data_IF_939156331744
#
_entry.id   IF_939156331744
#
_cell.length_a   1.000
_cell.length_b   1.000
_cell.length_c   1.000
_cell.angle_alpha   90.00
_cell.angle_beta   90.00
_cell.angle_gamma   90.00
#
_symmetry.space_group_name_H-M   'P 1'
#
loop_
_entity.id
_entity.type
_entity.pdbx_description
1 polymer ?
#
# COMPACT_ATOMS: atom_id res chain seq x y z
N UNK A 1 4.89 15.37 -15.16
CA UNK A 1 3.61 14.81 -15.56
C UNK A 1 3.42 14.41 -16.81
N UNK A 2 3.50 13.52 -17.51
CA UNK A 2 2.79 12.82 -18.64
C UNK A 2 1.63 13.65 -19.24
N UNK A 3 1.37 14.41 -19.89
CA UNK A 3 -0.02 14.31 -20.31
C UNK A 3 -1.07 14.70 -21.39
N UNK A 4 -0.79 13.23 -21.79
CA UNK A 4 -1.30 12.40 -23.15
C UNK A 4 -2.62 12.69 -23.73
N UNK A 5 -2.84 12.96 -24.93
CA UNK A 5 -4.28 12.71 -25.64
C UNK A 5 -4.65 11.57 -25.92
N UNK A 6 -6.05 11.61 -26.23
CA UNK A 6 -6.66 10.18 -26.90
C UNK A 6 -5.68 10.05 -28.18
N UNK A 7 -5.00 10.53 -29.43
CA UNK A 7 -4.02 10.77 -30.28
C UNK A 7 -2.51 10.31 -29.85
N UNK A 8 -2.26 10.83 -28.74
CA UNK A 8 -1.35 10.52 -28.55
C UNK A 8 -0.93 8.88 -28.42
N UNK A 9 -1.92 8.28 -27.42
CA UNK A 9 -2.04 7.34 -27.02
C UNK A 9 -2.40 6.52 -28.63
N UNK A 10 -3.01 6.44 -29.32
CA UNK A 10 -3.35 6.20 -30.41
C UNK A 10 -1.77 5.99 -31.10
N UNK A 11 -0.89 6.91 -31.31
CA UNK A 11 0.20 6.87 -31.90
C UNK A 11 1.15 6.24 -31.47
N UNK A 12 1.35 6.72 -29.91
CA UNK A 12 1.90 5.69 -29.28
C UNK A 12 1.77 4.05 -29.24
N UNK A 13 0.60 3.75 -29.42
CA UNK A 13 0.62 2.19 -29.71
C UNK A 13 1.11 1.75 -30.95
N UNK A 14 0.35 2.10 -32.20
CA UNK A 14 1.32 2.41 -33.02
C UNK A 14 2.50 2.04 -33.25
N UNK A 15 3.48 3.32 -33.04
CA UNK A 15 4.91 3.68 -33.17
C UNK A 15 5.35 2.56 -32.71
N UNK A 16 5.04 1.80 -31.42
CA UNK A 16 5.52 0.56 -30.44
C UNK A 16 4.99 -0.77 -30.92
N UNK A 17 4.87 -1.12 -32.00
CA UNK A 17 4.08 -2.08 -32.15
C UNK A 17 3.29 -3.25 -31.01
N UNK A 18 2.23 -1.93 -30.35
CA UNK A 18 1.56 -2.89 -29.15
C UNK A 18 0.41 -3.35 -29.80
N UNK A 19 0.53 -4.89 -29.35
CA UNK A 19 -0.97 -5.66 -30.27
C UNK A 19 -1.78 -6.14 -28.75
N UNK A 20 -1.67 -5.54 -28.10
CA UNK A 20 -2.57 -6.23 -26.55
C UNK A 20 -2.43 -4.78 -25.66
N UNK A 21 -3.24 -4.49 -25.01
CA UNK A 21 -3.44 -3.12 -23.81
C UNK A 21 -4.47 -3.82 -23.09
N UNK A 22 -4.08 -4.05 -21.89
CA UNK A 22 -4.40 -4.67 -20.52
C UNK A 22 -5.32 -3.18 -19.70
N UNK A 23 -6.72 -2.86 -19.40
CA UNK A 23 -7.26 -1.88 -18.91
C UNK A 23 -7.39 -2.70 -17.49
N UNK A 24 -6.46 -1.94 -16.76
CA UNK A 24 -6.08 -2.49 -15.39
C UNK A 24 -7.43 -1.90 -14.41
N UNK A 25 -7.59 -2.40 -13.42
CA UNK A 25 -8.66 -1.12 -11.99
C UNK A 25 -7.89 -2.41 -10.85
N UNK A 26 -8.54 -2.12 -9.40
CA UNK A 26 -8.25 -2.49 -8.74
C UNK A 26 -9.85 -2.75 -7.24
N UNK A 27 -9.25 -3.98 -7.22
CA UNK A 27 -10.51 -4.18 -6.39
C UNK A 27 -10.49 -3.86 -4.67
N UNK A 28 -12.03 -3.99 -4.34
CA UNK A 28 -11.63 -3.31 -2.48
C UNK A 28 -10.32 -3.67 -1.35
N UNK A 29 -9.70 -4.92 -2.20
CA UNK A 29 -9.08 -5.64 -1.41
C UNK A 29 -7.61 -5.65 -2.04
N UNK A 30 -7.40 -4.70 -3.00
CA UNK A 30 -6.20 -4.15 -3.81
C UNK A 30 -5.58 -5.69 -4.56
N UNK A 31 -6.37 -6.22 -5.01
CA UNK A 31 -6.29 -6.90 -5.97
C UNK A 31 -6.37 -6.18 -7.44
N UNK A 32 -5.05 -6.32 -8.13
CA UNK A 32 -5.10 -6.15 -9.57
C UNK A 32 -5.75 -7.09 -10.23
N UNK A 33 -6.69 -6.58 -11.17
CA UNK A 33 -7.67 -7.01 -11.84
C UNK A 33 -7.81 -6.22 -13.33
N UNK A 34 -7.63 -6.92 -14.13
CA UNK A 34 -7.60 -6.78 -15.52
C UNK A 34 -8.65 -7.26 -17.19
N UNK A 35 -9.17 -6.28 -18.25
CA UNK A 35 -9.77 -6.95 -19.19
C UNK A 35 -8.96 -6.40 -20.28
N UNK A 36 -8.34 -7.52 -20.98
CA UNK A 36 -7.33 -7.31 -22.15
C UNK A 36 -8.31 -7.22 -23.37
N UNK A 37 -7.61 -5.86 -23.97
CA UNK A 37 -8.37 -5.94 -25.44
C UNK A 37 -7.27 -6.00 -26.88
N UNK A 38 -6.90 -6.40 -28.03
CA UNK A 38 -6.35 -6.13 -28.93
C UNK A 38 -6.35 -4.31 -29.37
N UNK A 39 -5.70 -4.00 -29.54
CA UNK A 39 -5.15 -2.63 -30.22
C UNK A 39 -6.06 -2.25 -31.33
N UNK A 40 -6.71 -3.26 -32.48
CA UNK A 40 -8.22 -2.77 -32.74
C UNK A 40 -9.27 -2.39 -32.17
N UNK A 41 -9.33 -2.65 -31.15
CA UNK A 41 -10.12 -1.79 -29.99
C UNK A 41 -9.89 -0.94 -29.35
N UNK A 42 -8.66 -0.50 -29.29
CA UNK A 42 -8.22 0.76 -28.32
C UNK A 42 -8.94 2.25 -28.70
N UNK A 43 -9.50 2.31 -29.85
CA UNK A 43 -10.61 3.60 -29.87
C UNK A 43 -12.00 3.03 -29.14
N UNK A 44 -12.48 2.17 -28.91
CA UNK A 44 -13.66 2.20 -28.36
C UNK A 44 -13.21 2.15 -27.01
N UNK A 45 -12.01 1.34 -26.35
CA UNK A 45 -11.74 1.74 -24.88
C UNK A 45 -11.60 3.40 -24.64
N UNK A 46 -10.40 4.05 -25.49
CA UNK A 46 -10.23 5.54 -25.36
C UNK A 46 -11.66 6.49 -25.57
N UNK A 47 -12.99 6.09 -26.09
CA UNK A 47 -14.02 6.49 -26.03
C UNK A 47 -14.81 5.71 -24.55
N UNK A 48 -14.55 5.00 -23.22
CA UNK A 48 -15.16 4.88 -22.84
C UNK A 48 -16.14 3.82 -22.98
N UNK A 49 -15.85 2.76 -23.68
CA UNK A 49 -17.24 2.08 -24.26
C UNK A 49 -16.89 0.69 -23.98
N UNK A 50 -15.79 0.12 -23.00
CA UNK A 50 -15.37 -0.95 -22.52
C UNK A 50 -16.17 -1.56 -21.15
N UNK A 51 -17.48 -2.18 -21.45
CA UNK A 51 -17.92 -2.89 -20.52
C UNK A 51 -17.11 -3.97 -20.10
N UNK A 52 -17.74 -4.50 -18.44
CA UNK A 52 -17.04 -5.40 -17.71
C UNK A 52 -18.83 -6.06 -16.75
N UNK A 53 -18.54 -6.84 -16.51
CA UNK A 53 -19.59 -7.41 -15.46
C UNK A 53 -18.74 -7.71 -13.99
N UNK A 54 -19.64 -6.68 -13.54
CA UNK A 54 -19.08 -6.04 -11.78
C UNK A 54 -19.54 -7.21 -10.96
N UNK A 55 -20.15 -7.93 -11.03
CA UNK A 55 -21.06 -8.94 -10.45
C UNK A 55 -20.26 -9.60 -9.38
N UNK A 56 -18.81 -10.21 -10.59
CA UNK A 56 -18.20 -11.36 -10.20
C UNK A 56 -16.60 -10.97 -9.02
N UNK A 57 -16.75 -9.75 -8.91
CA UNK A 57 -15.51 -9.11 -8.28
C UNK A 57 -16.13 -8.72 -7.27
N UNK A 58 -15.67 -9.05 -5.89
CA UNK A 58 -15.61 -9.13 -4.72
C UNK A 58 -15.95 -7.88 -3.91
N UNK A 59 -16.67 -7.15 -3.39
CA UNK A 59 -17.33 -6.09 -2.58
C UNK A 59 -17.69 -5.13 -3.79
N UNK A 60 -17.45 -5.36 -5.10
CA UNK A 60 -18.45 -4.48 -6.51
C UNK A 60 -20.07 -4.38 -5.82
N UNK A 61 -20.31 -4.85 -6.88
CA UNK A 61 -22.04 -4.74 -7.29
C UNK A 61 -22.80 -6.36 -7.00
N UNK A 62 -23.70 -6.09 -7.18
CA UNK A 62 -25.23 -7.16 -7.20
C UNK A 62 -24.92 -7.49 -9.09
N UNK A 63 -26.05 -8.67 -9.12
CA UNK A 63 -26.20 -9.53 -10.51
C UNK A 63 -26.84 -8.39 -11.23
N UNK A 64 -27.88 -7.81 -10.61
CA UNK A 64 -28.43 -6.76 -10.97
C UNK A 64 -28.32 -5.33 -11.70
N UNK A 65 -27.13 -5.45 -10.94
CA UNK A 65 -26.95 -4.12 -11.19
C UNK A 65 -25.12 -4.38 -12.18
N UNK A 66 -25.25 -5.44 -12.68
CA UNK A 66 -23.68 -6.09 -12.68
C UNK A 66 -22.69 -5.15 -14.44
N UNK A 67 -23.21 -4.14 -14.97
CA UNK A 67 -22.63 -3.81 -15.98
C UNK A 67 -21.74 -2.71 -15.59
N UNK A 68 -20.66 -3.00 -15.80
CA UNK A 68 -19.57 -1.71 -15.44
C UNK A 68 -18.75 -0.63 -16.49
N UNK A 69 -18.10 0.07 -16.49
CA UNK A 69 -17.56 0.39 -17.32
C UNK A 69 -15.63 1.10 -17.12
N UNK A 70 -14.99 0.84 -17.95
CA UNK A 70 -13.39 1.13 -17.66
C UNK A 70 -13.27 2.39 -18.86
N UNK A 71 -12.92 3.59 -17.31
CA UNK A 71 -12.27 4.65 -18.10
C UNK A 71 -11.02 5.16 -18.51
N UNK A 72 -10.43 4.60 -18.93
CA UNK A 72 -8.85 4.58 -19.24
C UNK A 72 -8.04 5.99 -18.73
N UNK A 73 -7.25 6.03 -18.10
CA UNK A 73 -6.00 7.43 -17.05
C UNK A 73 -5.58 6.82 -18.67
N UNK A 74 -5.43 8.34 -19.59
CA UNK A 74 -4.38 7.72 -20.44
C UNK A 74 -2.46 8.55 -20.24
N UNK A 75 -2.80 8.94 -19.11
CA UNK A 75 -1.37 9.20 -18.18
C UNK A 75 -0.52 8.19 -17.69
N UNK A 76 -0.85 6.91 -17.36
CA UNK A 76 -0.72 5.35 -17.40
C UNK A 76 -0.63 4.56 -18.22
N UNK A 77 -0.50 5.03 -19.36
CA UNK A 77 -0.34 4.46 -20.34
C UNK A 77 1.44 3.61 -19.90
N UNK A 78 1.71 2.33 -20.17
CA UNK A 78 2.83 1.54 -19.85
C UNK A 78 3.19 0.37 -20.60
N UNK A 79 4.33 0.25 -21.84
CA UNK A 79 4.59 -0.98 -22.00
C UNK A 79 5.63 -1.85 -21.14
N UNK A 80 4.95 -2.96 -20.96
CA UNK A 80 5.72 -4.05 -20.12
C UNK A 80 6.89 -4.70 -20.83
N UNK A 81 8.19 -4.38 -20.04
CA UNK A 81 9.34 -4.52 -20.45
C UNK A 81 9.49 -6.39 -20.56
N UNK A 82 9.05 -7.21 -19.83
CA UNK A 82 9.01 -8.22 -19.57
C UNK A 82 8.19 -9.20 -20.25
N UNK A 83 7.43 -8.58 -21.83
CA UNK A 83 6.68 -9.36 -22.52
C UNK A 83 7.67 -9.73 -23.88
N UNK A 84 7.24 -10.06 -25.04
CA UNK A 84 7.85 -10.24 -25.98
C UNK A 84 7.96 -8.71 -26.85
N UNK A 85 8.95 -8.63 -27.53
CA UNK A 85 9.61 -7.41 -28.36
C UNK A 85 8.61 -7.30 -29.52
N UNK A 86 8.30 -8.37 -30.07
CA UNK A 86 7.25 -8.08 -31.27
C UNK A 86 6.05 -8.54 -30.21
N UNK A 87 4.95 -7.68 -30.99
CA UNK A 87 3.15 -7.88 -30.14
C UNK A 87 3.43 -7.41 -29.19
N UNK A 88 3.95 -6.44 -28.18
CA UNK A 88 4.16 -5.69 -27.09
C UNK A 88 2.95 -5.80 -26.26
N UNK A 89 2.93 -5.72 -25.16
CA UNK A 89 1.57 -5.55 -24.40
C UNK A 89 2.17 -4.23 -23.55
N UNK A 90 0.95 -3.57 -23.56
CA UNK A 90 0.95 -2.46 -22.77
C UNK A 90 -0.39 -2.81 -21.74
N UNK A 91 -0.23 -1.69 -20.78
CA UNK A 91 -1.37 -1.20 -19.86
C UNK A 91 -1.96 0.07 -19.88
N UNK A 92 -3.35 0.45 -19.52
CA UNK A 92 -3.76 1.41 -19.52
C UNK A 92 -4.42 1.26 -17.76
N UNK A 93 -4.61 2.33 -16.59
CA UNK A 93 -4.66 2.33 -15.62
C UNK A 93 -6.55 3.08 -15.68
N UNK A 94 -7.53 2.04 -14.97
CA UNK A 94 -8.93 2.80 -15.37
C UNK A 94 -9.71 3.53 -14.08
N UNK A 95 -9.99 3.82 -14.07
CA UNK A 95 -11.06 4.39 -13.08
C UNK A 95 -12.58 3.15 -13.61
N UNK A 96 -13.41 2.98 -12.62
CA UNK A 96 -14.71 2.39 -12.88
C UNK A 96 -15.97 3.22 -13.25
N UNK A 97 -16.82 2.50 -13.76
CA UNK A 97 -17.94 3.72 -13.45
C UNK A 97 -19.40 3.24 -13.86
N UNK A 98 -20.25 3.82 -13.55
CA UNK A 98 -21.41 3.16 -13.78
C UNK A 98 -22.09 3.29 -15.07
N UNK A 99 -22.96 2.28 -15.36
CA UNK A 99 -24.02 3.07 -16.87
C UNK A 99 -24.51 4.42 -17.22
N UNK A 100 -24.75 4.69 -16.14
CA UNK A 100 -25.13 6.45 -16.33
C UNK A 100 -24.38 7.41 -16.44
N UNK A 101 -23.02 6.51 -16.49
CA UNK A 101 -21.57 8.10 -16.71
C UNK A 101 -21.09 8.33 -15.28
N UNK A 102 -21.85 7.91 -14.19
CA UNK A 102 -21.40 8.66 -12.94
C UNK A 102 -20.07 7.59 -12.38
N UNK A 103 -19.19 8.33 -11.52
CA UNK A 103 -17.54 7.26 -10.71
C UNK A 103 -18.28 5.69 -9.97
N UNK A 104 -18.23 4.79 -10.05
CA UNK A 104 -18.45 4.47 -9.26
C UNK A 104 -17.79 4.13 -7.93
N UNK A 105 -18.45 4.34 -7.19
CA UNK A 105 -18.54 4.65 -5.53
C UNK A 105 -17.64 3.57 -4.60
N UNK A 106 -17.82 2.22 -5.12
CA UNK A 106 -16.74 0.87 -4.73
C UNK A 106 -15.32 0.97 -5.25
N UNK A 107 -15.22 1.75 -6.24
CA UNK A 107 -13.83 1.70 -7.08
C UNK A 107 -12.83 2.55 -6.01
N UNK A 108 -12.02 1.70 -5.26
CA UNK A 108 -10.64 2.01 -4.45
C UNK A 108 -10.04 3.60 -4.93
N UNK A 109 -9.37 3.42 -6.55
CA UNK A 109 -8.83 4.52 -6.62
C UNK A 109 -9.77 5.78 -6.72
N UNK A 110 -11.30 5.69 -6.57
CA UNK A 110 -12.01 7.38 -6.81
C UNK A 110 -11.78 7.32 -5.72
N UNK A 111 -11.81 6.30 -4.13
CA UNK A 111 -11.97 6.95 -3.19
C UNK A 111 -10.57 7.43 -2.92
N UNK A 112 -9.43 7.38 -3.26
CA UNK A 112 -8.16 7.96 -3.22
C UNK A 112 -8.75 9.55 -3.66
N UNK A 113 -8.94 9.51 -4.86
CA UNK A 113 -9.65 11.07 -5.40
C UNK A 113 -10.09 11.65 -5.19
N UNK A 114 -11.18 11.49 -4.27
CA UNK A 114 -12.20 11.99 -3.72
C UNK A 114 -11.61 12.96 -2.44
N UNK A 115 -10.67 11.85 -1.68
CA UNK A 115 -9.40 12.80 -0.56
C UNK A 115 -8.77 13.47 -1.01
N UNK A 116 -7.96 13.09 -1.77
CA UNK A 116 -7.21 13.65 -2.71
C UNK A 116 -7.71 15.86 -3.41
N UNK A 117 -9.24 15.51 -3.85
CA UNK A 117 -10.07 16.77 -3.99
C UNK A 117 -10.13 17.37 -3.38
N UNK A 118 -10.37 16.91 -1.64
CA UNK A 118 -10.58 17.73 -0.43
C UNK A 118 -9.64 18.16 -0.16
N UNK A 119 -8.57 17.32 -0.29
CA UNK A 119 -7.05 18.34 0.17
C UNK A 119 -6.77 19.43 -1.01
N UNK A 120 -6.46 19.53 -2.36
CA UNK A 120 -7.07 20.06 -2.96
C UNK A 120 -7.84 21.61 -2.69
N UNK A 121 -8.93 21.80 -2.55
CA UNK A 121 -9.90 22.44 -2.23
C UNK A 121 -9.51 23.35 -1.06
N UNK A 122 -8.68 22.91 -0.44
CA UNK A 122 -7.64 23.34 1.11
C UNK A 122 -6.34 24.14 0.55
N UNK A 123 -6.20 23.93 -0.54
CA UNK A 123 -5.08 24.35 -1.71
C UNK A 123 -3.72 23.60 -1.12
N UNK A 124 -4.19 22.21 -0.91
CA UNK A 124 -2.71 20.94 -0.32
C UNK A 124 -2.49 19.94 -1.58
N UNK A 125 -1.59 19.57 -1.60
CA UNK A 125 -1.02 18.65 -2.16
C UNK A 125 -0.63 17.74 -1.80
N UNK A 126 -1.21 16.03 -1.77
CA UNK A 126 -0.48 15.32 -0.83
C UNK A 126 0.66 14.54 -1.63
N UNK A 127 1.87 14.20 -1.26
CA UNK A 127 3.12 13.62 -1.43
C UNK A 127 3.23 12.44 -0.79
N UNK A 128 3.42 11.30 -1.43
CA UNK A 128 3.69 10.08 -1.01
C UNK A 128 5.13 9.21 -1.35
N UNK A 129 6.04 8.71 -0.42
CA UNK A 129 7.08 7.95 -0.65
C UNK A 129 7.00 6.86 0.20
N UNK A 130 6.76 5.27 -0.47
CA UNK A 130 6.55 3.87 0.13
C UNK A 130 7.88 3.38 0.34
N UNK A 131 7.98 2.74 1.24
CA UNK A 131 9.10 1.59 1.35
C UNK A 131 8.41 -0.13 1.36
N UNK A 132 8.67 -0.62 0.62
CA UNK A 132 7.86 -1.72 0.23
C UNK A 132 8.80 -2.76 -0.04
N UNK A 133 8.54 -3.65 1.45
CA UNK A 133 9.25 -5.11 1.53
C UNK A 133 8.49 -6.03 0.99
N UNK A 134 9.61 -6.87 0.33
CA UNK A 134 8.79 -8.49 -0.37
C UNK A 134 9.80 -9.65 0.32
N UNK A 135 9.30 -10.50 0.26
CA UNK A 135 10.23 -11.84 0.04
C UNK A 135 10.10 -12.83 -1.52
N UNK A 136 11.37 -13.40 -1.72
CA UNK A 136 11.43 -14.49 -2.21
C UNK A 136 11.90 -15.56 -2.18
N UNK A 137 10.69 -16.44 -2.43
CA UNK A 137 10.93 -17.93 -2.34
C UNK A 137 11.16 -18.83 -3.45
N UNK A 138 11.49 -20.23 -3.45
CA UNK A 138 11.55 -21.23 -4.19
C UNK A 138 10.11 -21.59 -4.40
N UNK A 139 10.26 -21.58 -5.84
CA UNK A 139 8.83 -22.27 -6.38
C UNK A 139 9.07 -24.04 -6.01
N UNK A 140 7.92 -24.70 -5.64
CA UNK A 140 8.33 -26.39 -5.71
C UNK A 140 8.48 -26.50 -7.04
N UNK A 141 9.14 -28.51 -7.52
CA UNK A 141 8.69 -28.58 -8.65
C UNK A 141 7.62 -28.87 -10.21
N UNK A 142 6.20 -28.13 -8.92
CA UNK A 142 5.55 -28.00 -10.14
C UNK A 142 5.69 -26.41 -10.34
N UNK A 143 6.47 -25.59 -9.70
CA UNK A 143 5.88 -24.15 -9.87
C UNK A 143 5.46 -23.51 -8.75
N UNK A 144 4.92 -24.21 -7.70
CA UNK A 144 3.72 -23.49 -6.71
C UNK A 144 4.68 -22.68 -5.88
N UNK A 145 4.12 -21.78 -5.23
CA UNK A 145 4.80 -21.13 -4.15
C UNK A 145 5.38 -21.80 -2.86
N UNK A 146 6.57 -21.48 -2.70
CA UNK A 146 6.54 -22.30 -1.00
C UNK A 146 6.98 -21.00 -0.17
N UNK A 147 7.63 -21.58 1.26
CA UNK A 147 8.12 -20.54 2.15
C UNK A 147 9.21 -20.90 2.22
N UNK A 148 10.10 -22.17 1.44
CA UNK A 148 11.57 -22.55 1.57
C UNK A 148 12.13 -21.57 0.65
N UNK A 149 13.80 -20.81 1.33
CA UNK A 149 14.57 -19.95 1.56
C UNK A 149 15.85 -20.37 0.56
N UNK A 150 16.81 -20.23 0.03
CA UNK A 150 18.15 -20.55 -0.23
C UNK A 150 18.96 -20.08 0.29
N UNK A 151 19.18 -19.06 0.94
CA UNK A 151 20.09 -18.19 1.73
C UNK A 151 20.18 -18.07 3.11
N UNK A 152 20.94 -17.61 3.74
CA UNK A 152 20.47 -16.86 5.18
C UNK A 152 21.67 -15.52 5.40
N UNK A 153 21.23 -14.74 4.56
CA UNK A 153 21.45 -12.97 4.35
C UNK A 153 20.64 -12.59 5.56
N UNK A 154 21.23 -11.23 5.75
CA UNK A 154 20.66 -10.02 6.47
C UNK A 154 20.67 -8.68 5.69
N UNK A 155 20.61 -8.20 6.64
CA UNK A 155 20.42 -6.60 6.59
C UNK A 155 21.68 -6.43 5.54
N UNK A 156 21.67 -6.07 4.42
CA UNK A 156 22.38 -4.95 3.73
C UNK A 156 23.96 -6.30 3.38
N UNK A 157 23.55 -7.49 3.31
CA UNK A 157 24.14 -8.36 3.01
C UNK A 157 24.33 -8.40 1.30
N UNK A 158 25.17 -9.19 0.87
CA UNK A 158 25.48 -8.74 -0.61
C UNK A 158 25.99 -10.15 -0.95
N UNK A 159 25.65 -10.24 -2.34
CA UNK A 159 27.04 -11.65 -2.92
C UNK A 159 27.86 -12.12 -2.96
N UNK A 160 28.70 -13.12 -2.41
CA UNK A 160 27.44 -14.53 -2.91
C UNK A 160 26.66 -15.10 -1.64
N UNK A 161 26.12 -13.78 -0.91
CA UNK A 161 25.05 -14.36 0.30
C UNK A 161 24.18 -14.14 0.18
N UNK A 162 23.65 -13.05 -0.63
CA UNK A 162 22.23 -12.38 -1.25
C UNK A 162 22.38 -13.54 -2.66
N UNK A 163 21.64 -14.22 -2.70
CA UNK A 163 21.13 -15.04 -3.68
C UNK A 163 19.80 -14.16 -4.56
N UNK A 164 19.59 -13.69 -4.02
CA UNK A 164 17.71 -12.83 -4.86
C UNK A 164 18.52 -11.72 -5.27
N UNK A 165 19.61 -10.85 -5.17
CA UNK A 165 20.34 -9.67 -5.87
C UNK A 165 20.28 -9.86 -7.29
N UNK A 166 20.45 -10.49 -8.28
CA UNK A 166 20.32 -10.89 -9.77
C UNK A 166 18.51 -10.50 -9.57
N UNK A 167 18.14 -11.03 -9.17
CA UNK A 167 16.82 -10.91 -9.84
C UNK A 167 15.90 -9.54 -8.77
N UNK A 168 16.70 -9.55 -8.05
CA UNK A 168 16.45 -7.84 -7.21
C UNK A 168 16.98 -6.39 -8.72
N UNK A 169 17.60 -7.13 -8.89
CA UNK A 169 19.09 -6.24 -10.31
C UNK A 169 17.62 -5.98 -11.00
N UNK A 170 17.10 -7.04 -11.68
CA UNK A 170 16.37 -7.19 -12.58
C UNK A 170 15.23 -6.51 -12.84
N UNK A 171 14.38 -6.46 -11.68
CA UNK A 171 13.67 -5.68 -11.00
C UNK A 171 13.94 -4.44 -10.86
N UNK A 172 14.82 -3.78 -10.70
CA UNK A 172 15.15 -2.25 -10.71
C UNK A 172 15.25 -1.77 -12.00
N UNK A 173 15.79 -2.58 -13.11
CA UNK A 173 15.82 -1.94 -14.24
C UNK A 173 14.73 -2.25 -14.86
N UNK A 174 13.96 -3.05 -14.93
CA UNK A 174 12.46 -2.98 -15.38
C UNK A 174 11.91 -2.19 -14.46
N UNK A 175 11.88 -1.40 -13.37
CA UNK A 175 10.91 -0.36 -13.15
C UNK A 175 11.35 0.76 -13.49
N UNK A 176 13.18 1.30 -13.24
CA UNK A 176 13.48 2.01 -14.55
C UNK A 176 12.84 2.68 -15.65
N UNK A 177 12.89 1.34 -16.46
CA UNK A 177 12.25 1.36 -17.84
C UNK A 177 10.72 1.60 -17.82
N UNK A 178 10.20 0.99 -17.17
CA UNK A 178 9.17 1.73 -16.86
C UNK A 178 8.90 3.40 -16.29
N UNK A 179 9.81 3.98 -16.31
CA UNK A 179 9.68 5.21 -15.31
C UNK A 179 9.87 5.63 -13.83
N UNK A 180 10.09 4.39 -13.38
CA UNK A 180 10.10 4.41 -12.03
C UNK A 180 11.96 5.03 -11.84
N UNK A 181 11.38 6.58 -10.52
CA UNK A 181 13.14 6.72 -10.21
C UNK A 181 13.38 5.77 -8.96
N UNK A 182 14.12 4.95 -9.09
CA UNK A 182 14.53 4.00 -8.04
C UNK A 182 16.01 4.60 -7.29
N UNK A 183 15.54 4.90 -5.74
CA UNK A 183 16.40 5.45 -4.74
C UNK A 183 17.23 4.43 -4.27
N UNK A 184 16.78 3.23 -3.95
CA UNK A 184 17.44 1.99 -3.10
C UNK A 184 16.99 0.91 -3.67
N UNK A 185 17.77 0.00 -3.44
CA UNK A 185 17.78 -1.71 -3.45
C UNK A 185 18.46 -2.58 -2.69
N UNK A 186 18.20 -3.04 -1.43
CA UNK A 186 18.65 -4.08 -0.90
C UNK A 186 18.27 -5.63 -0.16
N UNK A 187 19.08 -6.46 0.75
CA UNK A 187 18.66 -7.47 1.48
C UNK A 187 17.86 -6.81 2.41
N UNK A 188 17.25 -7.27 3.33
CA UNK A 188 16.36 -6.98 4.26
C UNK A 188 16.78 -8.08 5.54
N UNK A 189 16.51 -8.04 6.79
CA UNK A 189 16.57 -8.17 8.32
C UNK A 189 16.53 -9.76 8.10
N UNK A 190 15.46 -10.35 7.45
CA UNK A 190 14.97 -12.02 7.60
C UNK A 190 15.65 -12.33 6.34
N UNK A 191 15.67 -13.47 5.99
CA UNK A 191 16.07 -14.44 4.83
C UNK A 191 15.29 -14.40 3.85
N UNK A 192 15.61 -14.43 2.68
CA UNK A 192 15.35 -13.85 1.54
C UNK A 192 14.26 -12.56 1.45
N UNK A 193 14.15 -11.56 2.39
CA UNK A 193 13.46 -10.42 2.64
C UNK A 193 14.30 -9.54 1.52
N UNK A 194 13.49 -8.49 1.18
CA UNK A 194 14.17 -7.76 0.33
C UNK A 194 13.12 -6.62 0.04
N UNK A 195 14.05 -5.11 0.08
CA UNK A 195 13.14 -4.07 -0.25
C UNK A 195 13.31 -3.19 -1.48
N UNK A 196 13.04 -2.53 -2.34
CA UNK A 196 13.24 -1.57 -2.83
C UNK A 196 12.69 -0.10 -3.19
N UNK A 197 13.39 0.78 -2.96
CA UNK A 197 12.47 2.10 -2.66
C UNK A 197 12.48 2.90 -4.09
N UNK A 198 11.41 3.65 -4.36
CA UNK A 198 11.54 4.78 -5.65
C UNK A 198 11.00 5.98 -5.24
N UNK A 199 11.42 6.78 -5.69
CA UNK A 199 11.27 8.15 -5.17
C UNK A 199 8.93 8.38 -4.77
N UNK A 200 9.53 9.35 -4.24
CA UNK A 200 7.71 9.35 -3.71
C UNK A 200 7.54 10.72 -4.78
N UNK A 201 5.36 10.61 -5.23
CA UNK A 201 5.23 11.88 -5.72
C UNK A 201 3.90 11.94 -5.21
N UNK A 202 3.32 12.60 -5.87
CA UNK A 202 1.54 12.45 -5.86
C UNK A 202 1.05 11.51 -5.70
N UNK A 203 -0.06 11.86 -4.67
CA UNK A 203 -0.71 10.33 -4.15
C UNK A 203 -1.03 9.48 -4.91
N UNK A 204 -1.82 9.55 -6.06
CA UNK A 204 -2.79 8.96 -6.71
C UNK A 204 -1.50 8.07 -7.90
N UNK A 205 -0.26 9.05 -8.36
CA UNK A 205 0.36 8.27 -8.92
C UNK A 205 1.54 7.51 -7.98
N UNK A 206 1.59 7.44 -6.88
CA UNK A 206 2.00 6.65 -6.16
C UNK A 206 1.36 5.41 -5.94
N UNK A 207 0.14 5.46 -5.91
CA UNK A 207 -0.93 4.29 -5.40
C UNK A 207 -0.65 3.28 -6.60
N UNK A 208 -0.84 3.74 -7.94
CA UNK A 208 -0.57 3.13 -9.17
C UNK A 208 0.97 2.63 -9.29
N UNK A 209 1.82 3.46 -8.95
CA UNK A 209 2.95 2.59 -8.89
C UNK A 209 3.46 1.78 -7.62
N UNK A 210 2.56 1.36 -6.56
CA UNK A 210 2.42 0.80 -5.92
C UNK A 210 1.88 -0.51 -6.30
N UNK A 211 1.22 -0.68 -7.19
CA UNK A 211 0.42 -1.72 -7.78
C UNK A 211 1.20 -1.60 -9.05
N UNK A 212 1.75 -1.34 -9.86
CA UNK A 212 2.56 -1.83 -10.84
C UNK A 212 3.83 -2.22 -10.57
N UNK A 213 4.61 -1.45 -9.25
CA UNK A 213 5.79 -2.80 -8.43
C UNK A 213 5.19 -3.98 -8.12
N UNK A 214 4.05 -4.14 -7.80
CA UNK A 214 3.73 -5.44 -7.46
C UNK A 214 4.04 -6.27 -8.12
N UNK A 215 3.34 -5.74 -9.45
CA UNK A 215 3.38 -6.55 -10.37
C UNK A 215 4.42 -7.47 -11.37
N UNK A 216 5.14 -6.28 -11.43
CA UNK A 216 6.50 -5.90 -11.84
C UNK A 216 7.43 -6.76 -10.97
N UNK A 217 7.83 -6.76 -9.92
CA UNK A 217 8.11 -7.80 -8.78
C UNK A 217 7.73 -8.99 -9.23
N UNK A 218 6.49 -9.64 -9.03
CA UNK A 218 6.28 -10.98 -8.85
C UNK A 218 6.18 -11.44 -10.76
N UNK A 219 6.32 -10.49 -11.71
CA UNK A 219 6.44 -11.01 -12.72
C UNK A 219 8.09 -11.36 -13.18
N UNK A 220 8.82 -10.69 -12.10
CA UNK A 220 10.78 -10.53 -12.80
C UNK A 220 10.94 -11.75 -12.06
N UNK A 221 10.45 -12.17 -10.36
CA UNK A 221 10.84 -13.13 -9.81
C UNK A 221 10.22 -14.88 -10.67
N UNK A 222 8.94 -14.29 -11.23
CA UNK A 222 8.82 -15.78 -11.80
C UNK A 222 9.64 -16.18 -12.99
N UNK A 223 10.31 -14.87 -13.27
CA UNK A 223 11.53 -15.39 -14.79
C UNK A 223 12.38 -15.87 -14.42
N UNK A 224 13.09 -15.49 -12.79
CA UNK A 224 13.93 -16.29 -11.82
C UNK A 224 13.71 -17.18 -11.21
N UNK A 225 12.81 -18.21 -11.74
CA UNK A 225 12.49 -19.62 -10.77
C UNK A 225 11.64 -19.11 -9.56
N UNK A 226 11.86 -18.13 -9.30
CA UNK A 226 11.58 -17.48 -7.90
C UNK A 226 9.86 -17.00 -7.59
N UNK A 227 9.44 -16.97 -6.49
CA UNK A 227 8.00 -16.41 -6.07
C UNK A 227 8.10 -15.42 -4.99
N UNK A 228 7.81 -14.15 -5.78
CA UNK A 228 7.76 -12.90 -4.75
C UNK A 228 6.61 -13.11 -3.86
N UNK A 229 6.42 -12.94 -2.56
CA UNK A 229 5.24 -12.30 -1.94
C UNK A 229 5.17 -10.96 -0.99
N UNK A 230 4.19 -10.41 -1.24
CA UNK A 230 3.76 -9.25 -0.40
C UNK A 230 2.95 -9.55 0.68
N UNK A 231 3.15 -10.83 1.52
CA UNK A 231 2.52 -11.26 2.72
C UNK A 231 3.10 -10.66 3.82
N UNK A 232 2.24 -9.89 4.97
CA UNK A 232 3.08 -9.60 5.85
C UNK A 232 3.99 -10.12 6.87
N UNK A 233 3.52 -11.37 7.27
CA UNK A 233 4.38 -12.26 7.81
C UNK A 233 4.57 -13.64 7.25
N UNK A 234 5.33 -13.91 6.28
CA UNK A 234 5.49 -15.46 5.67
C UNK A 234 6.04 -16.60 6.64
N UNK A 235 6.88 -15.95 7.29
CA UNK A 235 8.04 -17.23 8.21
C UNK A 235 7.68 -16.94 9.58
N UNK A 236 7.15 -17.74 10.46
CA UNK A 236 7.52 -17.65 11.96
C UNK A 236 8.80 -17.74 12.23
N UNK A 237 9.18 -16.93 13.34
CA UNK A 237 10.30 -16.71 14.13
C UNK A 237 11.28 -15.31 13.37
N UNK A 238 11.36 -14.76 12.30
CA UNK A 238 11.92 -13.65 11.30
C UNK A 238 10.94 -12.44 11.21
N UNK A 239 11.87 -11.13 10.95
CA UNK A 239 11.57 -10.36 10.80
C UNK A 239 9.78 -10.54 9.38
N UNK A 240 8.74 -9.78 9.57
CA UNK A 240 7.94 -9.60 8.60
C UNK A 240 8.21 -8.71 7.62
N UNK A 241 7.09 -8.66 6.96
CA UNK A 241 7.85 -7.32 5.74
C UNK A 241 6.38 -6.11 5.92
N UNK A 242 7.24 -4.74 5.85
CA UNK A 242 6.49 -3.54 6.03
C UNK A 242 6.20 -3.12 5.04
N UNK A 243 5.34 -2.19 4.37
CA UNK A 243 5.27 -0.63 3.87
C UNK A 243 5.16 0.88 4.52
N UNK A 244 6.08 0.60 4.66
CA UNK A 244 5.92 2.50 5.10
C UNK A 244 5.75 3.67 4.34
N UNK A 245 5.08 4.58 5.16
CA UNK A 245 4.22 5.14 4.41
C UNK A 245 5.10 6.11 4.47
N UNK A 246 5.90 7.47 3.77
CA UNK A 246 6.66 8.75 3.92
C UNK A 246 5.39 9.54 3.19
N UNK A 247 4.90 10.76 4.27
CA UNK A 247 4.44 11.74 3.85
C UNK A 247 4.61 13.32 4.32
N UNK A 248 3.87 13.90 3.12
CA UNK A 248 4.39 15.49 3.50
C UNK A 248 2.96 15.81 2.23
N UNK A 249 2.87 17.17 2.91
CA UNK A 249 1.96 17.93 2.21
C UNK A 249 2.36 19.62 1.76
N UNK A 250 2.30 19.90 0.86
CA UNK A 250 2.41 21.12 0.05
C UNK A 250 1.35 21.92 -0.45
N UNK A 251 1.76 23.22 -0.30
CA UNK A 251 0.42 24.63 -0.60
C UNK A 251 1.70 25.47 -1.65
N UNK A 252 0.84 25.71 -3.11
CA UNK A 252 1.75 26.61 -3.49
C UNK A 252 3.51 25.90 -3.93
N UNK A 253 3.38 24.74 -3.98
CA UNK A 253 4.91 24.00 -4.38
C UNK A 253 5.77 24.14 -3.21
N UNK A 254 5.45 24.55 -2.02
CA UNK A 254 6.51 24.08 -1.36
C UNK A 254 6.30 23.47 -0.31
N UNK A 255 6.65 22.60 0.83
CA UNK A 255 6.63 21.53 1.94
C UNK A 255 5.57 22.56 3.03
N UNK A 256 4.95 21.97 3.15
CA UNK A 256 4.19 23.02 4.53
C UNK A 256 4.62 22.30 5.75
N UNK A 257 5.32 20.95 5.59
CA UNK A 257 5.75 20.29 7.10
C UNK A 257 6.80 20.56 7.67
N UNK A 258 7.66 21.63 7.24
CA UNK A 258 8.89 22.06 7.56
C UNK A 258 8.80 23.54 8.26
N UNK A 259 9.67 23.38 9.51
CA UNK A 259 9.63 24.50 10.17
C UNK A 259 11.19 24.58 10.70
N UNK A 260 11.91 25.51 10.16
CA UNK A 260 13.81 25.33 10.64
C UNK A 260 13.86 25.97 12.21
N UNK A 261 13.01 26.62 12.62
CA UNK A 261 12.69 27.25 14.01
C UNK A 261 11.91 26.38 14.84
N UNK A 262 11.59 25.21 14.32
CA UNK A 262 11.18 23.89 15.67
C UNK A 262 12.55 23.25 15.55
N UNK A 263 12.37 22.50 16.69
CA UNK A 263 13.84 21.66 17.42
C UNK A 263 13.37 20.21 16.89
N UNK A 264 12.28 19.25 16.11
CA UNK A 264 12.24 18.75 15.46
C UNK A 264 12.02 19.18 14.28
N UNK A 265 11.97 20.21 13.58
CA UNK A 265 12.21 20.80 12.06
C UNK A 265 10.86 20.84 11.51
N UNK A 266 9.46 20.30 12.44
CA UNK A 266 7.82 20.14 12.02
C UNK A 266 7.84 21.68 12.21
N UNK A 267 6.42 21.87 11.32
CA UNK A 267 5.52 23.31 11.29
C UNK A 267 4.67 22.64 12.25
N UNK A 268 3.62 23.37 12.60
CA UNK A 268 2.12 23.49 13.43
C UNK A 268 1.48 22.08 12.38
N UNK A 269 0.89 22.41 11.35
CA UNK A 269 0.70 21.71 10.42
C UNK A 269 0.84 20.47 10.29
N UNK A 270 2.52 19.70 10.46
CA UNK A 270 2.95 18.67 10.97
C UNK A 270 2.59 17.96 11.91
N UNK A 271 2.46 18.94 13.10
CA UNK A 271 2.17 18.42 13.87
C UNK A 271 0.94 18.36 14.37
N UNK A 272 -0.45 19.10 13.97
CA UNK A 272 -1.92 18.80 13.73
C UNK A 272 -2.18 17.39 12.78
N UNK A 273 -1.59 17.04 11.61
CA UNK A 273 -1.31 16.01 10.93
C UNK A 273 -0.88 14.75 11.59
N UNK A 274 0.04 14.57 12.18
CA UNK A 274 0.18 13.83 13.05
C UNK A 274 -0.59 13.74 14.73
N UNK A 275 -1.41 14.41 15.07
CA UNK A 275 -2.13 14.57 15.56
C UNK A 275 -3.41 14.02 15.54
N UNK A 276 -3.52 13.79 13.86
CA UNK A 276 -4.95 13.35 13.44
C UNK A 276 -4.73 11.65 13.06
N UNK A 277 -3.74 11.61 12.75
CA UNK A 277 -2.99 9.87 12.02
C UNK A 277 -3.38 9.45 13.83
N UNK A 278 -2.44 9.67 14.37
CA UNK A 278 -2.55 9.00 16.30
C UNK A 278 -4.07 8.84 16.44
N UNK A 279 -4.92 9.93 16.52
CA UNK A 279 -6.67 9.75 16.82
C UNK A 279 -6.80 8.98 16.17
N UNK A 280 -7.44 8.54 14.88
CA UNK A 280 -7.57 6.97 14.29
C UNK A 280 -7.18 6.01 13.66
N UNK A 281 -6.07 6.17 14.87
CA UNK A 281 -5.07 5.27 14.16
C UNK A 281 -5.37 3.72 14.63
N UNK A 282 -6.72 3.03 15.44
CA UNK A 282 -6.79 2.35 15.82
C UNK A 282 -7.78 1.56 14.53
N UNK A 283 -8.63 2.80 13.81
CA UNK A 283 -9.60 2.62 12.77
C UNK A 283 -8.59 2.54 11.67
N UNK A 284 -7.51 3.04 11.55
CA UNK A 284 -6.80 3.06 10.15
C UNK A 284 -5.79 1.82 10.28
N UNK A 285 -5.84 0.96 11.31
CA UNK A 285 -5.10 -0.38 11.14
C UNK A 285 -5.93 -1.49 10.42
N UNK A 286 -7.06 -1.26 10.41
CA UNK A 286 -7.64 -2.20 9.78
C UNK A 286 -7.70 -2.13 8.12
N UNK A 287 -7.24 -1.08 7.54
CA UNK A 287 -7.37 -0.95 6.07
C UNK A 287 -5.84 -0.69 5.97
N UNK A 288 -4.95 -0.69 6.76
CA UNK A 288 -3.52 -0.76 6.41
C UNK A 288 -2.84 -1.66 6.64
N UNK A 289 -3.24 -3.33 7.66
CA UNK A 289 -3.14 -4.27 8.05
C UNK A 289 -4.11 -4.83 7.90
N UNK A 290 -4.65 -5.47 6.51
CA UNK A 290 -6.05 -5.55 6.30
C UNK A 290 -6.42 -7.19 6.20
N UNK A 291 -5.07 -8.15 6.97
CA UNK A 291 -5.13 -9.54 6.85
C UNK A 291 -4.88 -9.91 8.03
N UNK A 292 -5.67 -10.71 8.59
CA UNK A 292 -5.05 -12.06 9.84
C UNK A 292 -3.61 -12.21 10.16
N UNK A 293 -2.83 -12.59 8.75
CA UNK A 293 -1.57 -12.36 8.95
C UNK A 293 -0.64 -11.07 9.22
N UNK A 294 -1.39 -10.34 8.85
CA UNK A 294 -1.30 -8.85 9.60
C UNK A 294 -0.46 -8.88 10.74
N UNK A 295 -1.40 -9.49 11.50
CA UNK A 295 -1.24 -8.78 13.25
C UNK A 295 -0.16 -10.02 13.73
N UNK A 296 0.39 -10.72 12.71
CA UNK A 296 1.30 -11.92 13.38
C UNK A 296 2.72 -11.17 12.77
N UNK A 297 2.73 -10.39 12.12
CA UNK A 297 3.85 -8.92 11.97
C UNK A 297 4.11 -8.26 13.28
N UNK A 298 2.20 -7.60 13.54
CA UNK A 298 2.62 -6.36 14.06
C UNK A 298 2.26 -7.09 16.36
N UNK A 299 3.67 -8.03 16.31
CA UNK A 299 4.16 -8.44 17.89
C UNK A 299 5.50 -7.98 18.01
N UNK A 300 5.18 -7.51 19.71
CA UNK A 300 6.42 -7.30 19.93
C UNK A 300 7.48 -7.59 19.82
N UNK A 301 8.95 -6.99 18.99
CA UNK A 301 10.33 -8.01 19.21
C UNK A 301 10.77 -8.16 17.35
N UNK A 302 9.95 -7.47 16.52
CA UNK A 302 10.44 -8.11 15.09
C UNK A 302 10.48 -6.60 14.75
N UNK A 303 10.56 -5.60 14.85
CA UNK A 303 10.55 -4.52 14.38
C UNK A 303 9.51 -3.91 13.97
N UNK A 304 8.32 -3.88 14.13
CA UNK A 304 7.12 -3.84 13.99
C UNK A 304 6.41 -2.75 14.82
N UNK A 305 6.08 -1.74 14.52
CA UNK A 305 5.28 -0.62 16.13
C UNK A 305 4.24 -1.09 16.23
N UNK A 306 4.16 -1.68 17.46
CA UNK A 306 2.35 -1.79 17.92
C UNK A 306 1.99 -0.86 19.10
N UNK A 307 3.18 0.60 19.31
CA UNK A 307 2.59 1.28 20.28
C UNK A 307 1.98 2.57 19.79
N UNK A 308 1.16 3.37 19.52
CA UNK A 308 0.19 4.89 18.83
C UNK A 308 1.24 6.41 19.58
N UNK A 309 2.72 5.86 19.11
CA UNK A 309 3.55 7.11 19.27
C UNK A 309 4.37 7.53 17.97
N UNK A 310 5.12 9.12 18.54
CA UNK A 310 5.65 9.39 17.50
C UNK A 310 7.16 10.03 17.93
N UNK A 311 8.13 9.89 16.97
CA UNK A 311 9.35 10.59 17.16
C UNK A 311 10.14 10.93 16.58
N UNK A 312 11.17 12.16 16.85
CA UNK A 312 12.47 12.16 15.87
C UNK A 312 13.27 11.79 16.14
N UNK A 313 13.75 10.70 16.88
CA UNK A 313 14.83 10.53 17.34
C UNK A 313 14.85 8.65 17.49
N UNK A 314 13.64 8.32 17.75
CA UNK A 314 13.45 6.77 17.42
C UNK A 314 13.10 5.98 16.74
N UNK A 315 13.32 4.59 16.22
CA UNK A 315 12.68 3.99 15.28
C UNK A 315 11.76 3.02 15.69
N UNK A 316 11.50 3.12 17.21
CA UNK A 316 10.07 1.94 18.00
C UNK A 316 8.90 2.22 18.12
N UNK A 317 8.38 3.72 17.55
CA UNK A 317 6.92 4.49 17.65
C UNK A 317 6.69 4.12 16.22
N UNK A 318 5.43 3.98 16.22
CA UNK A 318 4.61 4.24 14.85
C UNK A 318 4.83 4.95 13.76
N UNK A 319 5.16 6.39 14.15
CA UNK A 319 4.92 7.60 13.58
C UNK A 319 6.65 8.28 14.29
N UNK A 320 7.80 7.93 12.85
CA UNK A 320 9.03 8.76 12.65
C UNK A 320 8.64 9.65 11.79
N UNK A 321 9.60 11.00 12.19
CA UNK A 321 9.82 11.51 11.38
C UNK A 321 11.85 11.71 11.29
N UNK A 322 11.75 11.39 10.31
CA UNK A 322 13.06 11.03 9.33
C UNK A 322 13.85 12.66 9.81
N UNK A 323 15.50 12.03 9.67
CA UNK A 323 16.22 13.03 9.64
C UNK A 323 16.74 14.03 8.24
N UNK A 324 15.55 14.94 7.90
CA UNK A 324 15.53 15.12 6.62
C UNK A 324 15.08 16.73 7.08
N UNK A 325 15.29 17.53 6.40
CA UNK A 325 15.16 19.14 6.68
C UNK A 325 14.42 19.91 5.07
N UNK A 326 13.76 20.99 5.39
CA UNK A 326 13.71 21.69 4.60
C UNK A 326 12.25 20.80 3.70
N UNK A 327 12.75 20.87 2.56
CA UNK A 327 11.41 19.89 1.19
C UNK A 327 11.64 18.47 1.08
N UNK A 328 12.65 17.70 2.36
CA UNK A 328 12.73 16.82 2.47
C UNK A 328 12.07 16.43 3.73
N UNK A 329 10.90 17.41 4.10
CA UNK A 329 10.59 17.04 5.82
C UNK A 329 9.23 16.00 5.67
N UNK A 330 9.56 15.20 6.30
CA UNK A 330 8.02 14.32 6.09
C UNK A 330 7.95 13.25 7.27
N UNK A 331 6.74 12.52 7.37
CA UNK A 331 5.98 11.88 8.55
C UNK A 331 6.47 10.25 7.98
N UNK A 332 6.93 9.61 8.72
CA UNK A 332 7.09 8.14 7.99
C UNK A 332 6.16 7.12 8.90
N UNK A 333 4.99 6.37 8.82
CA UNK A 333 3.80 5.62 8.95
C UNK A 333 4.50 4.21 9.10
N UNK A 334 4.60 3.52 10.05
CA UNK A 334 5.74 2.64 10.01
C UNK A 334 4.74 1.21 10.08
N UNK A 335 3.83 0.95 10.36
CA UNK A 335 2.91 -0.25 11.03
C UNK A 335 2.19 -0.73 9.52
N UNK A 336 1.87 0.14 8.16
CA UNK A 336 1.60 -0.32 7.01
C UNK A 336 1.91 -1.86 6.42
N UNK A 337 1.59 -2.56 5.92
CA UNK A 337 2.00 -3.80 5.41
C UNK A 337 1.70 -3.50 3.75
N UNK A 338 2.72 -4.85 3.01
CA UNK A 338 2.42 -4.45 1.49
C UNK A 338 1.53 -4.92 1.10
N UNK A 339 0.13 -6.00 1.88
CA UNK A 339 -0.69 -6.47 1.60
C UNK A 339 -2.33 -5.26 1.47
N UNK A 340 -2.05 -4.03 2.04
CA UNK A 340 -2.87 -2.92 2.11
C UNK A 340 -3.11 -2.39 0.10
N UNK A 341 -4.38 -2.50 0.38
CA UNK A 341 -4.68 -1.78 -0.87
C UNK A 341 -4.36 -0.04 -0.55
N UNK A 342 -3.17 0.22 -1.47
CA UNK A 342 -2.61 1.43 -1.56
C UNK A 342 -3.51 2.81 -1.77
N UNK A 343 -4.63 2.61 -2.17
CA UNK A 343 -5.33 3.62 -2.57
C UNK A 343 -6.32 4.28 -1.43
N UNK A 344 -6.96 3.20 -0.77
CA UNK A 344 -7.66 3.06 0.67
C UNK A 344 -6.50 3.52 1.57
N UNK A 345 -5.83 3.36 2.05
CA UNK A 345 -4.73 3.34 2.97
C UNK A 345 -4.14 4.69 2.56
N UNK A 346 -3.59 4.96 1.72
CA UNK A 346 -3.50 6.55 1.12
C UNK A 346 -4.52 7.55 1.71
N UNK A 347 -5.78 6.81 1.40
CA UNK A 347 -6.83 7.79 1.32
C UNK A 347 -7.05 8.25 2.75
N UNK A 348 -7.25 7.36 3.85
CA UNK A 348 -7.27 7.06 5.24
C UNK A 348 -6.43 7.92 6.03
N UNK A 349 -5.23 7.60 5.61
CA UNK A 349 -3.99 8.58 6.05
C UNK A 349 -4.39 9.77 5.99
N UNK A 350 -4.50 10.55 4.78
CA UNK A 350 -5.08 12.07 4.01
C UNK A 350 -5.99 12.48 5.01
N UNK A 351 -7.43 11.64 4.80
CA UNK A 351 -8.45 12.16 5.30
C UNK A 351 -8.26 12.26 6.88
N UNK A 352 -7.71 11.79 7.75
CA UNK A 352 -7.29 11.58 9.17
C UNK A 352 -6.12 12.52 9.31
N UNK A 353 -5.61 13.01 8.76
CA UNK A 353 -3.83 14.04 8.82
C UNK A 353 -4.98 15.31 8.68
N UNK A 354 -5.72 15.69 7.57
CA UNK A 354 -6.85 16.61 7.37
C UNK A 354 -7.62 16.91 8.14
N UNK A 355 -8.22 16.37 9.02
CA UNK A 355 -8.97 15.83 10.43
C UNK A 355 -8.17 16.99 11.40
N UNK A 356 -7.15 16.01 11.43
CA UNK A 356 -5.74 16.81 12.38
C UNK A 356 -5.82 18.62 12.51
N UNK A 357 -5.71 18.63 11.25
CA UNK A 357 -5.10 20.00 10.93
C UNK A 357 -6.33 21.05 11.44
N UNK A 358 -7.67 20.61 10.35
CA UNK A 358 -8.77 21.67 10.37
C UNK A 358 -9.05 21.32 12.26
N UNK A 359 -9.02 20.50 13.04
CA UNK A 359 -9.43 20.66 14.73
C UNK A 359 -7.65 21.01 14.97
N UNK A 360 -6.82 20.94 14.22
CA UNK A 360 -5.61 21.70 14.98
C UNK A 360 -5.59 20.69 16.58
N UNK A 361 -5.14 19.28 16.36
CA UNK A 361 -5.18 18.39 16.97
C UNK A 361 -3.60 18.29 17.35
N UNK A 362 -3.38 18.59 18.32
CA UNK A 362 -1.64 18.52 18.95
C UNK A 362 -1.20 16.77 19.45
N UNK A 363 -0.32 16.57 18.62
CA UNK A 363 -0.01 15.53 19.38
C UNK A 363 0.60 15.46 20.59
N UNK A 364 0.02 14.05 21.46
CA UNK A 364 0.93 13.78 22.77
C UNK A 364 2.26 14.49 22.74
N UNK A 365 3.06 14.06 23.70
CA UNK A 365 4.83 14.87 23.69
C UNK A 365 5.61 13.21 22.83
N UNK A 366 6.33 14.06 22.30
CA UNK A 366 7.11 12.46 21.76
C UNK A 366 7.70 11.33 22.34
N UNK A 367 7.82 10.63 22.05
CA UNK A 367 8.72 9.32 23.26
C UNK A 367 9.91 8.80 22.40
N UNK A 368 11.17 9.44 22.86
CA UNK A 368 12.24 9.03 22.25
C UNK A 368 12.95 8.30 23.54
N UNK A 369 12.60 7.41 24.26
CA UNK A 369 13.39 6.36 24.64
C UNK A 369 12.28 4.85 24.01
N UNK A 370 13.19 3.90 24.31
CA UNK A 370 12.55 2.71 23.73
C UNK A 370 11.22 2.12 24.72
N UNK A 371 10.12 2.27 23.85
CA UNK A 371 9.08 2.31 24.21
C UNK A 371 8.98 0.75 25.01
N UNK A 372 9.66 -0.26 24.73
CA UNK A 372 9.45 -1.91 24.80
C UNK A 372 10.39 -1.83 26.01
N UNK A 373 11.28 -1.10 26.73
CA UNK A 373 11.25 -1.48 27.94
C UNK A 373 11.24 -0.31 29.10
N UNK A 374 9.90 0.30 29.20
CA UNK A 374 8.61 1.15 29.90
C UNK A 374 8.29 0.10 30.20
N UNK A 375 7.97 0.37 31.68
CA UNK A 375 7.17 -0.30 32.55
C UNK A 375 5.37 0.09 32.00
N UNK A 376 4.13 -0.57 32.30
CA UNK A 376 2.77 -0.46 31.92
C UNK A 376 2.67 0.87 32.60
N UNK A 377 3.20 1.13 33.82
CA UNK A 377 2.59 2.49 34.13
C UNK A 377 3.33 4.02 34.00
N UNK A 378 4.73 3.94 33.32
CA UNK A 378 5.23 4.39 32.67
C UNK A 378 4.26 5.10 31.03
N UNK A 379 3.71 3.98 30.29
CA UNK A 379 3.07 3.91 29.24
C UNK A 379 1.40 4.47 29.50
N UNK A 380 0.90 4.01 30.66
CA UNK A 380 -0.18 4.80 31.00
C UNK A 380 -0.40 6.12 31.49
N UNK A 381 0.83 6.39 32.44
CA UNK A 381 1.28 7.83 32.43
C UNK A 381 1.34 8.63 31.87
N UNK A 382 1.68 8.48 30.22
CA UNK A 382 2.40 8.79 29.14
C UNK A 382 0.84 8.71 27.73
N UNK A 383 0.30 8.25 28.43
CA UNK A 383 -1.45 7.58 27.68
C UNK A 383 -1.01 7.38 26.16
N UNK A 384 0.41 6.01 26.63
CA UNK A 384 0.73 5.00 24.91
C UNK A 384 -0.26 4.03 24.93
N UNK A 385 -1.00 4.42 23.78
CA UNK A 385 -2.22 3.20 23.48
C UNK A 385 -1.58 2.20 22.77
N UNK A 386 -1.76 0.69 22.46
CA UNK A 386 -1.36 0.00 21.65
C UNK A 386 -2.57 0.08 20.37
N UNK A 387 -2.10 0.09 19.20
CA UNK A 387 -2.87 -0.64 18.00
C UNK A 387 -3.71 -1.70 18.32
N UNK A 388 -4.58 -1.98 17.31
CA UNK A 388 -5.30 -2.84 17.62
C UNK A 388 -4.38 -5.01 17.56
N UNK A 389 -4.60 -6.25 17.96
CA UNK A 389 -3.78 -7.29 18.17
C UNK A 389 -4.35 -8.23 17.39
N UNK A 390 -5.36 -7.84 17.16
CA UNK A 390 -6.34 -8.92 15.72
C UNK A 390 -6.85 -8.32 14.81
N UNK A 391 -7.25 -8.46 13.69
CA UNK A 391 -7.88 -7.92 12.17
C UNK A 391 -9.53 -8.11 13.26
N UNK A 392 -10.16 -8.68 14.40
CA UNK A 392 -11.51 -8.35 14.81
C UNK A 392 -11.30 -6.31 15.52
N UNK A 393 -10.62 -7.04 16.25
CA UNK A 393 -10.40 -5.78 17.06
C UNK A 393 -10.15 -4.23 16.20
N UNK A 394 -9.42 -4.47 14.79
CA UNK A 394 -8.90 -3.50 14.37
C UNK A 394 -10.53 -3.10 13.52
N UNK A 395 -11.01 -4.04 13.11
CA UNK A 395 -12.48 -3.77 12.48
C UNK A 395 -13.61 -3.07 13.86
N UNK A 396 -13.27 -3.30 14.55
CA UNK A 396 -14.50 -2.87 15.95
C UNK A 396 -14.00 -1.36 16.13
N UNK A 397 -12.84 -0.99 16.01
CA UNK A 397 -12.67 0.14 16.00
C UNK A 397 -12.46 0.93 14.73
N UNK A 398 -12.51 0.14 13.37
CA UNK A 398 -13.07 1.40 12.21
C UNK A 398 -14.56 1.42 12.18
N UNK A 399 -15.36 0.33 12.70
CA UNK A 399 -16.83 0.26 12.89
C UNK A 399 -17.17 1.68 14.12
N UNK A 400 -16.54 2.03 14.88
CA UNK A 400 -16.92 2.81 15.68
C UNK A 400 -16.07 4.24 15.31
N UNK A 401 -16.01 4.38 14.73
CA UNK A 401 -14.91 6.16 13.55
C UNK A 401 -15.30 6.22 12.62
N UNK A 402 -16.44 7.29 12.68
CA UNK A 402 -17.40 7.63 11.99
C UNK A 402 -16.44 8.47 10.05
N UNK A 403 -15.12 8.83 11.07
CA UNK A 403 -14.47 9.66 9.93
C UNK A 403 -13.54 8.60 8.49
N UNK A 404 -13.78 7.56 9.08
CA UNK A 404 -13.48 5.97 8.23
C UNK A 404 -14.79 6.01 7.37
N UNK A 405 -15.63 5.97 7.65
CA UNK A 405 -17.24 5.66 6.78
C UNK A 405 -16.80 7.28 5.86
N UNK A 406 -16.71 8.22 6.29
CA UNK A 406 -17.02 9.09 5.47
C UNK A 406 -15.84 9.56 3.88
N UNK A 407 -14.38 9.23 4.99
CA UNK A 407 -13.22 8.76 4.03
C UNK A 407 -13.84 7.61 2.82
N UNK A 408 -14.09 6.67 3.37
CA UNK A 408 -14.04 5.53 2.30
C UNK A 408 -15.12 5.67 1.58
N UNK A 409 -16.06 5.95 2.02
CA UNK A 409 -17.56 6.30 1.46
C UNK A 409 -18.71 4.54 1.90
N UNK A 410 -19.19 5.32 1.97
CA UNK A 410 -20.41 3.91 2.23
C UNK A 410 -20.80 2.40 1.75
N UNK A 411 -20.33 2.49 0.24
CA UNK A 411 -20.30 1.48 -0.02
C UNK A 411 -19.00 0.56 0.33
N UNK A 412 -17.89 1.22 -0.16
CA UNK A 412 -16.59 0.10 -0.12
C UNK A 412 -16.54 0.27 1.55
N UNK A 413 -16.81 1.29 2.59
CA UNK A 413 -16.77 0.70 4.20
C UNK A 413 -17.69 -0.62 4.70
N UNK A 414 -19.13 -0.51 4.26
CA UNK A 414 -19.65 -1.57 4.32
C UNK A 414 -18.84 -2.62 4.20
N UNK A 415 -19.06 -2.89 2.86
CA UNK A 415 -18.37 -4.03 1.71
C UNK A 415 -17.13 -4.50 2.60
N UNK A 416 -15.94 -3.72 3.04
CA UNK A 416 -15.39 -3.99 3.41
C UNK A 416 -15.08 -5.06 4.97
N UNK A 417 -15.68 -4.00 5.49
CA UNK A 417 -16.41 -4.51 7.34
C UNK A 417 -17.03 -6.07 6.80
N UNK A 418 -18.07 -6.44 5.90
CA UNK A 418 -18.73 -7.48 5.85
C UNK A 418 -17.49 -8.50 5.69
N UNK A 419 -16.90 -8.17 4.54
CA UNK A 419 -15.63 -9.07 4.25
C UNK A 419 -14.91 -9.47 5.19
N UNK A 420 -14.51 -8.47 6.00
CA UNK A 420 -12.97 -8.84 7.05
C UNK A 420 -13.76 -9.56 8.10
N UNK A 421 -15.35 -9.30 8.52
CA UNK A 421 -15.41 -10.09 9.45
C UNK A 421 -15.78 -11.72 9.18
N UNK A 422 -16.32 -12.00 7.68
CA UNK A 422 -16.21 -13.05 7.47
C UNK A 422 -14.58 -13.97 7.31
N UNK A 423 -13.81 -13.31 6.73
CA UNK A 423 -12.12 -13.20 6.75
C UNK A 423 -12.12 -14.16 8.09
N UNK A 424 -12.47 -13.10 9.12
CA UNK A 424 -12.02 -13.36 10.72
C UNK A 424 -12.99 -14.65 11.37
N UNK A 425 -14.21 -14.77 10.84
CA UNK A 425 -14.80 -16.02 11.13
C UNK A 425 -14.45 -17.33 10.70
N UNK A 426 -14.12 -17.36 9.41
CA UNK A 426 -13.24 -18.11 8.57
C UNK A 426 -12.21 -18.99 9.20
N UNK A 427 -10.93 -18.08 9.84
CA UNK A 427 -9.89 -18.16 10.04
C UNK A 427 -9.68 -18.79 11.94
N UNK A 428 -10.85 -18.27 12.98
CA UNK A 428 -11.10 -18.48 14.05
C UNK A 428 -11.44 -19.69 14.06
N UNK A 429 -12.37 -20.79 13.06
CA UNK A 429 -13.20 -22.04 13.16
C UNK A 429 -11.62 -22.85 12.58
N UNK A 430 -10.57 -22.17 11.64
CA UNK A 430 -9.54 -23.35 11.97
C UNK A 430 -8.72 -23.81 13.27
N UNK A 431 -8.30 -25.08 12.85
CA UNK A 431 -7.62 -25.64 14.36
C UNK A 431 -6.37 -25.81 13.59
N UNK A 432 -5.01 -25.65 14.11
CA UNK A 432 -3.98 -24.66 13.40
C UNK A 432 -3.15 -26.43 13.84
N UNK A 433 -1.76 -26.75 13.18
CA UNK A 433 -0.32 -27.17 13.75
C UNK A 433 -0.39 -26.78 15.40
N UNK A 434 -0.41 -25.77 15.53
CA UNK A 434 0.69 -25.33 17.10
C UNK A 434 -0.50 -25.72 17.79
N UNK A 435 -1.86 -25.46 17.84
CA UNK A 435 -3.07 -26.30 18.76
C UNK A 435 -2.89 -27.68 19.34
N UNK A 436 -3.12 -28.46 17.80
CA UNK A 436 -2.32 -29.67 17.40
C UNK A 436 -1.36 -30.46 18.31
N UNK A 437 -0.39 -29.52 18.08
CA UNK A 437 1.13 -29.81 18.71
C UNK A 437 1.08 -29.91 20.54
N UNK A 438 0.24 -28.79 20.63
CA UNK A 438 0.31 -28.69 22.60
C UNK A 438 -0.80 -29.09 23.15
N UNK A 439 -1.91 -29.48 22.35
CA UNK A 439 -2.62 -29.89 23.29
C UNK A 439 -3.29 -30.85 22.56
N UNK A 440 -3.50 -31.52 21.72
CA UNK A 440 -3.77 -33.43 21.53
C UNK A 440 -3.65 -34.25 22.79
N UNK A 441 -1.91 -34.20 23.09
CA UNK A 441 -1.52 -35.21 23.74
C UNK A 441 -1.69 -34.76 25.35
N UNK A 442 -2.49 -33.61 25.33
CA UNK A 442 -2.51 -32.97 27.14
C UNK A 442 -3.86 -33.02 27.86
N UNK A 443 -5.08 -33.18 26.33
CA UNK A 443 -6.55 -32.85 27.09
C UNK A 443 -6.90 -33.81 25.62
#
# INVERSE_FOLDING_TARGET
MKNYTKEDIIRLVEEEDVEFIRLQFTDIFGNLKNVAITASQLERALNNQCMFDGSSIEGFVRIEESDMYLYPDYNTLEIFPWRPQQGKVARLICDVYRPDGTPFEGDPRYVLQRAIAKAANQGYTFKVGPECEFFLFQSDENGLPTTITYEQAGYFDLGPMDFGENARRDMVMTLEDMGFVVEASHHEVAPSQHEIDFQYDEALTTADHIMTFKLAVKSIAKQHGLHATFMPKPVYGVNGSGMHINMSLYHNGRNIFADSEDDNGLSKEAYYFIGGLMKHMKAITAVVNPLINSYKRLVPGYEAPVHIAWSAKNRSPLIRIPAAAGEGTRIELRSPDPAANPYLALAVCLGAGLEGIEQKLMPPTSVDCNIFEMSQEEKDARKIEEIPGTLLEAIEALEQDPLMEEILGEHVYHKYIEAKKEEWQSYRAQVTEWEISHYLNRY
#
